data_IF_045411023268
#
_entry.id   IF_045411023268
#
_cell.length_a   1.000
_cell.length_b   1.000
_cell.length_c   1.000
_cell.angle_alpha   90.00
_cell.angle_beta   90.00
_cell.angle_gamma   90.00
#
_symmetry.space_group_name_H-M   'P 1'
#
loop_
_entity.id
_entity.type
_entity.pdbx_description
1 polymer ?
#
# COMPACT_ATOMS: atom_id res chain seq x y z
N UNK A 1 5.52 17.98 28.86
CA UNK A 1 5.50 19.59 29.55
C UNK A 1 4.46 20.05 30.66
N UNK A 2 3.49 19.26 30.89
CA UNK A 2 2.87 19.33 32.41
C UNK A 2 3.81 19.02 33.25
N UNK A 3 4.60 17.65 33.41
CA UNK A 3 5.42 17.12 33.76
C UNK A 3 6.11 17.77 34.84
N UNK A 4 6.85 18.76 33.86
CA UNK A 4 7.72 20.08 34.80
C UNK A 4 7.38 21.01 34.92
N UNK A 5 6.31 21.28 34.81
CA UNK A 5 5.68 22.78 35.23
C UNK A 5 6.01 23.76 33.97
N UNK A 6 6.26 23.40 32.61
CA UNK A 6 6.65 24.37 31.98
C UNK A 6 5.00 24.44 31.06
N UNK A 7 4.77 25.83 30.87
CA UNK A 7 3.64 26.49 30.10
C UNK A 7 3.51 26.57 28.51
N UNK A 8 5.21 26.97 28.37
CA UNK A 8 5.22 27.20 26.63
C UNK A 8 6.71 26.62 26.24
N UNK A 9 6.52 26.35 25.08
CA UNK A 9 7.64 25.98 24.13
C UNK A 9 8.72 26.90 24.62
N UNK A 10 8.70 28.32 24.40
CA UNK A 10 9.82 29.32 24.94
C UNK A 10 10.83 28.74 26.01
N UNK A 11 9.91 27.66 27.19
CA UNK A 11 10.50 27.54 28.33
C UNK A 11 11.55 26.07 28.33
N UNK A 12 11.21 25.45 27.38
CA UNK A 12 11.51 24.45 27.28
C UNK A 12 13.37 24.15 27.33
N UNK A 13 14.16 24.05 27.80
CA UNK A 13 15.64 23.82 27.64
C UNK A 13 16.44 22.58 26.73
N UNK A 14 17.24 22.19 26.84
CA UNK A 14 18.15 21.57 26.34
C UNK A 14 18.23 20.30 26.91
N UNK A 15 18.40 20.51 28.32
CA UNK A 15 17.97 19.17 29.31
C UNK A 15 16.52 18.12 29.45
N UNK A 16 15.47 19.75 29.00
CA UNK A 16 13.99 19.35 29.42
C UNK A 16 14.15 17.84 28.34
N UNK A 17 14.50 18.58 27.01
CA UNK A 17 14.58 17.43 25.45
C UNK A 17 15.54 16.83 25.56
N UNK A 18 16.21 16.46 26.24
CA UNK A 18 16.95 15.49 26.55
C UNK A 18 16.56 14.18 27.62
N UNK A 19 15.91 14.61 28.73
CA UNK A 19 15.29 13.93 29.46
C UNK A 19 14.17 13.47 28.88
N UNK A 20 13.42 14.23 27.61
CA UNK A 20 12.18 13.43 26.79
C UNK A 20 12.56 12.34 25.83
N UNK A 21 13.56 12.44 25.65
CA UNK A 21 14.69 11.68 24.79
C UNK A 21 14.96 10.06 25.84
N UNK A 22 15.42 10.23 27.10
CA UNK A 22 15.79 9.24 27.60
C UNK A 22 14.32 8.91 28.15
N UNK A 23 13.26 9.51 28.80
CA UNK A 23 12.18 8.82 29.23
C UNK A 23 11.49 7.78 28.35
N UNK A 24 11.77 8.35 26.71
CA UNK A 24 11.06 7.56 25.83
C UNK A 24 11.70 6.13 25.25
N UNK A 25 12.76 6.28 26.12
CA UNK A 25 14.19 4.85 25.51
C UNK A 25 13.96 4.08 26.84
N UNK A 26 13.91 4.43 28.29
CA UNK A 26 13.63 4.00 29.35
C UNK A 26 12.43 3.94 29.89
N UNK A 27 11.34 4.42 29.62
CA UNK A 27 10.15 4.28 29.75
C UNK A 27 9.80 5.10 31.19
N UNK A 28 8.80 5.15 31.94
CA UNK A 28 8.44 5.21 32.83
C UNK A 28 7.08 4.75 34.09
N UNK A 29 7.02 4.99 35.25
CA UNK A 29 5.64 4.42 35.76
C UNK A 29 4.88 3.86 35.22
N UNK A 30 3.97 5.18 33.85
CA UNK A 30 2.97 4.88 33.07
C UNK A 30 3.18 4.60 31.96
N UNK A 31 4.32 4.60 31.25
CA UNK A 31 4.28 4.00 29.70
C UNK A 31 5.67 3.19 29.68
N UNK A 32 5.79 2.46 28.84
CA UNK A 32 6.94 0.95 28.82
C UNK A 32 7.64 2.36 27.79
N UNK A 33 8.80 1.26 27.77
CA UNK A 33 9.91 1.70 26.97
C UNK A 33 9.39 1.90 25.31
N UNK A 34 9.72 2.86 24.46
CA UNK A 34 9.38 2.91 23.21
C UNK A 34 10.19 2.31 21.89
N UNK A 35 10.09 1.15 21.13
CA UNK A 35 10.78 0.91 20.17
C UNK A 35 11.24 2.06 19.34
N UNK A 36 12.74 2.07 18.81
CA UNK A 36 13.92 2.92 18.55
C UNK A 36 13.16 3.67 17.36
N UNK A 37 12.21 2.67 16.69
CA UNK A 37 11.56 3.46 15.55
C UNK A 37 10.15 4.95 15.83
N UNK A 38 9.80 4.52 17.17
CA UNK A 38 8.73 5.20 17.54
C UNK A 38 9.39 5.95 18.11
N UNK A 39 10.52 6.35 19.04
CA UNK A 39 11.25 7.10 19.46
C UNK A 39 11.42 8.24 18.37
N UNK A 40 12.36 7.55 17.94
CA UNK A 40 12.60 8.51 16.48
C UNK A 40 11.95 9.53 15.53
N UNK A 41 10.35 8.69 15.64
CA UNK A 41 9.29 9.35 15.23
C UNK A 41 8.49 10.61 16.14
N UNK A 42 8.74 10.72 17.53
CA UNK A 42 8.79 11.03 18.44
C UNK A 42 9.55 12.41 18.56
N UNK A 43 10.54 11.86 18.30
CA UNK A 43 12.21 13.51 18.62
C UNK A 43 11.79 14.09 16.79
N UNK A 44 11.69 13.26 16.05
CA UNK A 44 11.21 14.05 15.06
C UNK A 44 10.21 15.34 14.56
N UNK A 45 9.01 14.92 15.49
CA UNK A 45 8.10 15.87 15.74
C UNK A 45 8.56 16.99 16.33
N UNK A 46 9.02 16.44 17.68
CA UNK A 46 9.44 17.91 18.73
C UNK A 46 10.29 18.42 18.22
N UNK A 47 11.33 17.73 17.18
CA UNK A 47 12.14 18.78 16.27
C UNK A 47 11.64 19.74 15.52
N UNK A 48 10.96 19.33 14.79
CA UNK A 48 9.78 19.78 13.56
C UNK A 48 9.22 20.75 14.80
N UNK A 49 8.58 20.80 15.61
CA UNK A 49 7.86 21.63 16.68
C UNK A 49 8.86 23.08 17.00
N UNK A 50 9.92 22.28 17.43
CA UNK A 50 11.04 23.94 17.78
C UNK A 50 11.09 24.39 16.36
N UNK A 51 11.63 23.85 15.78
CA UNK A 51 12.34 24.48 14.29
C UNK A 51 10.79 25.50 14.38
N UNK A 52 9.60 25.22 13.97
CA UNK A 52 8.46 26.07 13.70
C UNK A 52 8.49 27.00 15.03
N UNK A 53 8.68 26.66 15.96
CA UNK A 53 8.52 27.93 16.78
C UNK A 53 9.83 29.00 17.34
N UNK A 54 11.01 28.46 16.45
CA UNK A 54 12.10 29.43 16.39
C UNK A 54 11.24 30.21 14.91
N UNK A 55 11.08 29.71 14.03
CA UNK A 55 10.92 30.14 12.16
C UNK A 55 9.57 31.32 12.73
N UNK A 56 8.65 31.48 13.92
CA UNK A 56 8.02 31.68 14.28
C UNK A 56 8.03 33.04 15.62
N UNK A 57 8.95 33.10 15.66
CA UNK A 57 9.68 33.82 16.88
C UNK A 57 8.89 33.45 18.06
N UNK A 58 8.78 32.50 18.52
CA UNK A 58 7.58 31.84 19.80
C UNK A 58 8.81 31.35 20.68
N UNK A 59 10.22 30.77 20.28
CA UNK A 59 11.18 30.39 21.08
C UNK A 59 12.48 31.08 20.61
N UNK A 60 13.56 31.68 21.01
CA UNK A 60 14.88 32.30 21.08
C UNK A 60 15.92 31.31 20.25
N UNK A 61 15.66 30.15 20.99
CA UNK A 61 16.92 28.83 20.49
C UNK A 61 16.25 27.71 19.91
N UNK A 62 16.72 27.11 18.76
CA UNK A 62 16.15 25.38 17.99
C UNK A 62 16.90 24.64 19.37
N UNK A 63 16.12 24.31 20.32
CA UNK A 63 16.85 23.74 21.67
C UNK A 63 16.84 22.14 21.40
N UNK A 64 15.87 21.60 20.41
CA UNK A 64 15.77 19.79 20.01
C UNK A 64 16.12 19.73 18.89
N UNK A 65 16.46 20.63 17.81
CA UNK A 65 17.42 20.69 17.02
C UNK A 65 18.73 19.55 16.76
N UNK A 66 19.73 19.30 18.10
CA UNK A 66 20.50 18.36 18.23
C UNK A 66 20.67 17.56 19.27
N UNK A 67 18.58 16.57 19.30
CA UNK A 67 18.19 16.03 19.96
C UNK A 67 18.76 14.71 18.66
N UNK A 68 19.80 13.51 18.72
CA UNK A 68 19.81 12.49 17.85
C UNK A 68 18.63 11.29 18.41
N UNK A 69 17.57 11.04 17.25
CA UNK A 69 17.11 9.88 17.37
C UNK A 69 17.69 8.13 17.54
N UNK A 70 17.85 7.75 18.65
CA UNK A 70 18.02 6.61 18.13
C UNK A 70 18.14 5.75 16.89
N UNK A 71 18.98 5.33 16.32
CA UNK A 71 19.42 4.56 14.56
C UNK A 71 18.13 3.23 15.07
N UNK A 72 17.21 3.19 14.01
CA UNK A 72 16.39 1.95 13.96
C UNK A 72 17.57 0.89 13.61
N UNK A 73 17.10 -0.33 14.03
CA UNK A 73 17.87 -1.25 13.27
C UNK A 73 17.84 -1.67 11.72
N UNK A 74 18.89 -1.10 10.99
CA UNK A 74 18.55 -1.34 9.61
C UNK A 74 17.85 -3.17 9.11
N UNK A 75 16.74 -2.80 9.29
CA UNK A 75 16.43 -4.21 8.79
C UNK A 75 15.83 -3.88 6.95
N UNK A 76 16.63 -4.92 6.26
CA UNK A 76 16.16 -4.18 4.62
C UNK A 76 15.51 -5.37 4.59
N UNK A 77 13.81 -4.58 4.15
CA UNK A 77 12.85 -5.81 3.73
C UNK A 77 13.32 -6.58 2.94
N UNK A 78 13.25 -7.81 3.42
CA UNK A 78 13.81 -9.10 2.53
C UNK A 78 12.33 -9.58 1.90
N UNK A 79 12.62 -9.37 0.14
CA UNK A 79 11.46 -10.16 -0.49
C UNK A 79 11.68 -11.47 0.07
N UNK A 80 10.25 -12.01 -0.03
CA UNK A 80 10.13 -13.49 -0.18
C UNK A 80 9.40 -14.05 -1.52
N UNK A 81 9.80 -15.12 -1.39
CA UNK A 81 10.19 -15.97 -2.61
C UNK A 81 8.42 -16.46 -2.98
N UNK A 82 8.58 -16.03 -4.71
CA UNK A 82 7.56 -16.71 -5.79
C UNK A 82 6.41 -18.21 -5.07
N UNK A 83 7.39 -18.86 -4.27
CA UNK A 83 6.75 -20.00 -3.99
C UNK A 83 6.07 -19.54 -2.30
N UNK A 84 6.53 -18.73 -1.83
CA UNK A 84 6.51 -18.20 -0.69
C UNK A 84 4.96 -17.07 -0.69
N UNK A 85 4.87 -16.27 -1.62
CA UNK A 85 3.79 -15.29 -1.86
C UNK A 85 2.40 -16.10 -2.45
N UNK A 86 3.29 -17.20 -3.26
CA UNK A 86 1.80 -18.13 -3.78
C UNK A 86 1.25 -18.99 -2.45
N UNK A 87 1.54 -19.37 -1.36
CA UNK A 87 1.27 -20.12 0.11
C UNK A 87 -0.05 -18.41 0.55
N UNK A 88 1.03 -17.92 0.61
CA UNK A 88 0.49 -16.49 1.52
C UNK A 88 -1.09 -16.08 0.48
N UNK A 89 -1.23 -15.88 -0.65
CA UNK A 89 -2.28 -15.89 -1.31
C UNK A 89 -3.26 -16.74 -1.42
N UNK A 90 -2.62 -18.40 -1.66
CA UNK A 90 -3.77 -19.11 -1.06
C UNK A 90 -4.66 -19.65 0.29
N UNK A 91 -3.55 -18.71 1.25
CA UNK A 91 -3.92 -18.71 2.41
C UNK A 91 -4.97 -17.61 2.74
N UNK A 92 -5.05 -16.54 1.83
CA UNK A 92 -6.19 -15.97 1.98
C UNK A 92 -7.34 -15.76 1.31
N UNK A 93 -7.34 -17.04 0.67
CA UNK A 93 -9.08 -17.54 0.33
C UNK A 93 -9.16 -18.39 1.20
N UNK A 94 -8.75 -19.25 1.71
CA UNK A 94 -9.50 -20.05 3.21
C UNK A 94 -10.53 -19.44 4.09
N UNK A 95 -11.61 -19.81 4.16
CA UNK A 95 -12.41 -19.23 5.03
C UNK A 95 -13.19 -19.85 5.62
N UNK A 96 -13.82 -19.85 6.89
CA UNK A 96 -14.61 -20.79 7.53
C UNK A 96 -16.25 -20.45 7.10
N UNK A 97 -16.73 -21.65 7.12
CA UNK A 97 -18.32 -21.36 6.36
C UNK A 97 -18.45 -21.08 5.20
N UNK A 98 -19.80 -22.30 4.53
CA UNK A 98 -20.03 -22.34 3.15
C UNK A 98 -20.97 -20.92 2.89
N UNK A 99 -20.44 -20.03 1.89
CA UNK A 99 -21.11 -18.41 1.43
C UNK A 99 -20.40 -17.75 2.15
N UNK A 100 -19.47 -17.99 2.65
CA UNK A 100 -18.31 -16.50 3.09
C UNK A 100 -17.97 -15.87 2.12
N UNK A 101 -18.13 -14.87 1.75
CA UNK A 101 -17.44 -13.91 0.85
C UNK A 101 -16.10 -13.34 1.33
N UNK A 102 -16.01 -12.95 2.33
CA UNK A 102 -14.51 -12.64 2.87
C UNK A 102 -13.22 -13.65 1.99
N UNK A 103 -13.08 -14.54 2.00
CA UNK A 103 -11.68 -15.24 1.17
C UNK A 103 -11.85 -14.91 -0.14
N UNK A 104 -12.81 -14.49 -1.10
CA UNK A 104 -12.80 -14.35 -2.15
C UNK A 104 -12.50 -12.75 -2.20
N UNK A 105 -13.18 -11.52 -1.20
CA UNK A 105 -11.93 -10.66 -0.78
C UNK A 105 -10.52 -10.23 -0.58
N UNK A 106 -10.08 -11.09 0.00
CA UNK A 106 -8.87 -11.45 0.84
C UNK A 106 -7.74 -12.10 -0.39
N UNK A 107 -8.52 -12.67 -0.81
CA UNK A 107 -7.34 -13.53 -2.00
C UNK A 107 -7.06 -11.82 -3.26
N UNK A 108 -8.60 -11.49 -3.51
CA UNK A 108 -8.22 -10.27 -4.72
C UNK A 108 -7.51 -9.38 -4.15
N UNK A 109 -7.76 -8.74 -2.90
CA UNK A 109 -6.31 -7.89 -2.10
C UNK A 109 -5.22 -8.16 -2.43
N UNK A 110 -4.81 -9.17 -1.95
CA UNK A 110 -3.42 -9.75 -2.32
C UNK A 110 -2.89 -10.13 -3.36
N UNK A 111 -3.47 -10.60 -4.23
CA UNK A 111 -3.19 -10.81 -5.67
C UNK A 111 -3.08 -9.10 -6.41
N UNK A 112 -4.28 -8.22 -5.68
CA UNK A 112 -3.67 -7.00 -6.19
C UNK A 112 -2.54 -6.43 -6.18
N UNK A 113 -2.20 -6.64 -4.57
CA UNK A 113 -0.91 -5.95 -4.15
C UNK A 113 0.21 -6.78 -4.43
N UNK A 114 0.24 -7.78 -4.65
CA UNK A 114 1.45 -8.85 -5.12
C UNK A 114 1.49 -7.90 -6.98
N UNK A 115 0.90 -8.23 -7.68
CA UNK A 115 0.54 -8.43 -9.11
C UNK A 115 0.76 -6.67 -9.54
N UNK A 116 0.42 -5.87 -8.93
CA UNK A 116 0.37 -4.36 -9.29
C UNK A 116 1.83 -3.48 -8.31
N UNK A 117 2.12 -3.93 -7.56
CA UNK A 117 3.07 -3.34 -6.50
C UNK A 117 2.26 -2.41 -5.76
N UNK A 118 1.08 -2.19 -5.79
CA UNK A 118 0.34 -1.06 -5.24
C UNK A 118 0.47 -1.10 -3.73
N UNK A 119 0.11 0.82 -3.19
CA UNK A 119 0.39 0.67 -1.61
C UNK A 119 -0.75 0.07 -1.43
N UNK A 120 -0.49 -0.29 0.13
CA UNK A 120 -2.24 -0.57 0.71
C UNK A 120 -3.56 0.25 0.78
N UNK A 121 -2.86 1.67 0.81
CA UNK A 121 -3.57 2.90 0.71
C UNK A 121 -4.46 3.04 -0.62
N UNK A 122 -3.43 2.72 -2.09
CA UNK A 122 -4.04 2.85 -3.44
C UNK A 122 -5.25 2.04 -3.30
N UNK A 123 -4.68 0.52 -3.02
CA UNK A 123 -5.63 -0.55 -2.85
C UNK A 123 -6.94 -0.53 -2.32
N UNK A 124 -7.10 -0.20 -0.84
CA UNK A 124 -8.29 0.70 -0.53
C UNK A 124 -8.90 1.42 -0.94
N UNK A 125 -8.28 2.36 -1.46
CA UNK A 125 -8.92 3.13 -1.94
C UNK A 125 -9.33 2.87 -3.11
N UNK A 126 -9.43 2.13 -3.99
CA UNK A 126 -10.02 1.67 -5.37
C UNK A 126 -11.62 1.84 -5.45
N UNK A 127 -11.85 2.29 -6.43
CA UNK A 127 -13.40 2.57 -6.48
C UNK A 127 -13.51 1.55 -8.02
N UNK A 128 -14.98 1.28 -8.14
CA UNK A 128 -15.04 0.46 -8.94
C UNK A 128 -15.06 0.76 -10.58
N UNK A 129 -14.72 2.35 -10.53
CA UNK A 129 -14.69 3.02 -11.82
C UNK A 129 -13.60 3.23 -12.49
N UNK A 130 -12.34 2.84 -11.36
CA UNK A 130 -11.15 2.74 -11.46
C UNK A 130 -10.39 1.63 -12.04
N UNK A 131 -11.31 0.60 -12.21
CA UNK A 131 -11.05 -1.00 -12.55
C UNK A 131 -10.91 -1.16 -14.15
N UNK A 132 -11.46 0.13 -15.09
CA UNK A 132 -11.50 0.41 -16.01
C UNK A 132 -11.94 -1.11 -16.70
N UNK A 133 -13.00 -1.21 -16.20
CA UNK A 133 -14.22 -2.92 -16.64
C UNK A 133 -14.54 -2.17 -17.82
N UNK A 134 -13.74 -2.48 -19.06
CA UNK A 134 -14.32 -1.97 -20.81
C UNK A 134 -15.20 -2.21 -20.81
N UNK A 135 -16.66 -1.25 -21.20
CA UNK A 135 -17.83 -2.21 -21.55
C UNK A 135 -18.76 -0.78 -20.85
N UNK A 136 -18.31 0.30 -20.64
CA UNK A 136 -19.43 1.03 -20.29
C UNK A 136 -19.41 1.83 -22.03
N UNK A 137 -20.42 2.36 -22.51
CA UNK A 137 -20.41 2.91 -23.79
C UNK A 137 -19.94 4.45 -23.45
N UNK A 138 -20.55 4.97 -21.76
CA UNK A 138 -20.41 6.41 -21.51
C UNK A 138 -18.94 6.57 -20.34
N UNK A 139 -17.87 5.80 -20.54
CA UNK A 139 -16.69 6.07 -19.68
C UNK A 139 -15.75 6.32 -20.34
N UNK A 140 -14.47 7.61 -19.90
CA UNK A 140 -13.65 8.14 -20.43
C UNK A 140 -12.66 7.16 -21.65
N UNK A 141 -12.94 5.94 -21.31
CA UNK A 141 -12.41 4.95 -22.63
C UNK A 141 -13.73 4.55 -23.73
N UNK A 142 -13.47 5.12 -24.48
CA UNK A 142 -14.57 4.80 -25.45
C UNK A 142 -14.20 3.26 -25.99
N UNK A 143 -14.88 2.93 -27.28
CA UNK A 143 -14.67 1.57 -27.46
C UNK A 143 -13.37 0.97 -27.92
N UNK A 144 -12.42 2.01 -28.19
CA UNK A 144 -11.01 1.94 -28.02
C UNK A 144 -10.24 1.49 -26.29
N UNK A 145 -10.59 2.09 -25.47
CA UNK A 145 -10.30 2.40 -23.94
C UNK A 145 -9.90 0.80 -23.51
N UNK A 146 -8.45 0.84 -22.76
CA UNK A 146 -8.20 -0.60 -22.19
C UNK A 146 -8.69 -0.73 -20.99
N UNK A 147 -9.94 -1.67 -21.03
CA UNK A 147 -10.59 -1.99 -20.29
C UNK A 147 -10.47 -3.35 -19.54
N UNK A 148 -10.86 -3.84 -18.30
CA UNK A 148 -10.80 -5.17 -18.00
C UNK A 148 -12.42 -6.04 -18.84
N UNK A 149 -11.68 -6.60 -19.89
CA UNK A 149 -12.97 -7.13 -20.72
C UNK A 149 -13.72 -7.80 -19.74
N UNK A 150 -15.34 -8.15 -19.67
CA UNK A 150 -15.55 -9.33 -19.33
C UNK A 150 -15.67 -10.32 -20.17
N UNK A 151 -16.40 -11.37 -19.61
CA UNK A 151 -15.98 -12.63 -20.70
C UNK A 151 -16.04 -12.57 -21.77
N UNK A 152 -15.12 -12.81 -22.30
CA UNK A 152 -15.11 -12.42 -24.52
C UNK A 152 -14.38 -11.34 -24.87
N UNK A 153 -14.17 -9.96 -23.92
CA UNK A 153 -13.75 -9.26 -24.24
C UNK A 153 -12.46 -9.04 -24.73
N UNK A 154 -11.80 -8.01 -25.28
CA UNK A 154 -10.30 -7.43 -25.68
C UNK A 154 -9.60 -7.74 -24.25
N UNK A 155 -8.70 -8.93 -23.91
CA UNK A 155 -7.83 -8.96 -22.83
C UNK A 155 -8.19 -9.98 -22.04
N UNK A 156 -9.21 -10.64 -22.21
CA UNK A 156 -9.71 -12.58 -21.66
C UNK A 156 -8.56 -13.08 -22.31
N UNK A 157 -8.56 -14.57 -21.99
CA UNK A 157 -6.93 -15.32 -22.16
C UNK A 157 -6.48 -15.36 -23.14
N UNK A 158 -5.02 -14.95 -23.58
CA UNK A 158 -4.28 -14.48 -24.20
C UNK A 158 -4.51 -13.12 -24.80
N UNK A 159 -4.99 -12.03 -24.44
CA UNK A 159 -4.60 -10.63 -24.52
C UNK A 159 -3.59 -10.24 -24.09
N UNK A 160 -3.32 -8.63 -24.22
CA UNK A 160 -2.48 -7.86 -22.90
C UNK A 160 -3.05 -7.62 -22.24
N UNK A 161 -2.38 -7.75 -21.20
CA UNK A 161 -2.73 -7.68 -19.14
C UNK A 161 -3.54 -6.33 -19.55
N UNK A 162 -5.06 -6.30 -18.60
CA UNK A 162 -5.49 -5.19 -18.42
C UNK A 162 -4.99 -4.40 -17.25
N UNK A 163 -5.52 -3.13 -17.28
CA UNK A 163 -4.46 -2.05 -16.67
C UNK A 163 -5.31 -1.37 -15.78
N UNK A 164 -4.84 -0.67 -14.70
CA UNK A 164 -5.46 0.23 -13.38
C UNK A 164 -5.15 1.08 -13.21
N UNK A 165 -5.95 2.18 -12.79
CA UNK A 165 -5.39 3.17 -12.63
C UNK A 165 -5.62 3.72 -10.78
N UNK A 166 -3.86 3.71 -10.54
CA UNK A 166 -3.73 3.68 -9.04
C UNK A 166 -3.52 5.73 -8.81
N UNK A 167 -4.34 5.86 -7.65
CA UNK A 167 -4.18 6.65 -7.44
C UNK A 167 -3.02 7.16 -5.94
N UNK A 168 -2.10 8.10 -5.83
CA UNK A 168 -1.06 7.92 -5.09
C UNK A 168 -1.43 9.41 -3.96
N UNK A 169 -0.11 9.58 -3.09
CA UNK A 169 0.00 10.88 -2.36
C UNK A 169 0.23 11.47 -3.40
N UNK A 170 -0.79 13.18 -2.58
CA UNK A 170 -0.56 14.03 -3.28
C UNK A 170 -1.70 14.29 -4.58
N UNK A 171 -2.76 13.00 -5.16
CA UNK A 171 -2.98 13.46 -6.25
C UNK A 171 -2.56 12.65 -7.57
N UNK A 172 -1.19 12.41 -7.38
CA UNK A 172 -0.29 12.01 -8.47
C UNK A 172 -1.14 9.99 -8.94
N UNK A 173 -1.55 10.24 -10.23
CA UNK A 173 -2.01 9.30 -10.64
C UNK A 173 -0.92 8.25 -11.69
N UNK A 174 -1.05 6.58 -11.81
CA UNK A 174 0.18 6.06 -12.71
C UNK A 174 -1.56 5.11 -12.92
N UNK A 175 -0.55 4.53 -14.25
CA UNK A 175 -1.72 3.19 -14.69
C UNK A 175 -0.69 1.96 -14.57
N UNK A 176 -1.02 0.80 -13.91
CA UNK A 176 -0.38 -0.18 -13.69
C UNK A 176 -0.99 -1.11 -14.57
N UNK A 177 -0.41 -2.00 -15.12
CA UNK A 177 -0.89 -3.66 -15.71
C UNK A 177 -1.55 -4.51 -14.74
N UNK A 178 -2.23 -5.00 -15.52
CA UNK A 178 -3.28 -6.10 -13.84
C UNK A 178 -2.65 -7.69 -15.03
N UNK A 179 -1.96 -8.45 -14.18
CA UNK A 179 -2.07 -9.74 -14.90
C UNK A 179 -3.04 -10.93 -14.73
N UNK A 180 -3.34 -11.85 -14.68
CA UNK A 180 -4.10 -12.77 -14.75
C UNK A 180 -4.59 -12.93 -13.86
N UNK A 181 -3.85 -13.39 -12.72
CA UNK A 181 -4.36 -13.72 -11.85
C UNK A 181 -5.01 -13.25 -10.62
N UNK A 182 -4.43 -11.84 -10.33
CA UNK A 182 -5.36 -10.88 -10.13
C UNK A 182 -6.58 -10.47 -10.30
N UNK A 183 -6.88 -10.64 -11.87
CA UNK A 183 -7.58 -10.45 -12.67
C UNK A 183 -9.31 -11.30 -12.48
N UNK A 184 -8.52 -12.96 -12.43
CA UNK A 184 -9.25 -13.65 -11.99
C UNK A 184 -10.22 -13.82 -10.14
N UNK A 185 -9.18 -13.43 -9.66
CA UNK A 185 -9.31 -13.11 -8.51
C UNK A 185 -10.43 -11.45 -7.93
N UNK A 186 -10.01 -10.81 -8.77
CA UNK A 186 -11.03 -9.54 -8.63
C UNK A 186 -12.36 -10.06 -9.47
N UNK A 187 -12.56 -10.62 -10.21
CA UNK A 187 -13.52 -10.77 -10.88
C UNK A 187 -14.49 -11.86 -10.33
N UNK A 188 -13.89 -12.93 -9.63
CA UNK A 188 -14.45 -14.01 -8.57
C UNK A 188 -15.25 -13.17 -7.55
N UNK A 189 -14.16 -11.88 -7.01
CA UNK A 189 -14.95 -11.54 -5.99
C UNK A 189 -15.94 -10.00 -6.02
N UNK A 190 -15.99 -9.51 -7.34
CA UNK A 190 -16.78 -8.81 -7.52
C UNK A 190 -18.06 -9.32 -8.11
N UNK A 191 -18.05 -10.41 -8.61
CA UNK A 191 -19.82 -11.10 -8.75
C UNK A 191 -20.11 -11.41 -7.75
N UNK A 192 -18.99 -12.12 -7.08
CA UNK A 192 -19.73 -13.08 -6.08
C UNK A 192 -19.96 -12.75 -4.11
N UNK A 193 -18.04 -12.11 -4.25
CA UNK A 193 -18.09 -11.59 -3.07
C UNK A 193 -18.60 -10.33 -2.59
N UNK A 194 -18.14 -8.97 -2.98
CA UNK A 194 -18.69 -7.61 -3.18
C UNK A 194 -20.27 -8.05 -3.09
N UNK A 195 -21.07 -8.31 -3.84
CA UNK A 195 -22.51 -8.42 -3.73
C UNK A 195 -23.08 -9.15 -2.62
N UNK A 196 -22.35 -10.15 -1.71
CA UNK A 196 -22.83 -10.52 -0.77
C UNK A 196 -22.19 -9.72 0.42
N UNK A 197 -21.32 -8.97 0.62
CA UNK A 197 -21.21 -8.46 1.91
C UNK A 197 -21.55 -7.27 1.28
N UNK A 198 -22.27 -6.42 0.85
CA UNK A 198 -22.73 -5.55 0.35
C UNK A 198 -24.37 -5.64 0.67
N UNK A 199 -24.76 -6.59 0.21
CA UNK A 199 -26.73 -7.55 0.43
C UNK A 199 -26.94 -7.20 2.47
N UNK A 200 -25.31 -7.44 3.16
CA UNK A 200 -25.96 -7.33 4.69
C UNK A 200 -25.89 -6.41 5.28
N UNK A 201 -25.67 -5.11 4.43
CA UNK A 201 -25.75 -3.62 4.88
C UNK A 201 -26.14 -2.59 4.18
N UNK A 202 -27.24 -1.75 5.13
CA UNK A 202 -27.87 -0.57 4.59
C UNK A 202 -26.55 0.61 3.47
N UNK A 203 -25.51 0.49 4.40
CA UNK A 203 -24.46 1.03 4.37
C UNK A 203 -23.62 0.80 3.01
N UNK A 204 -23.75 -0.28 2.56
CA UNK A 204 -23.05 -0.67 1.33
C UNK A 204 -23.90 -0.36 -0.04
N UNK A 205 -25.03 0.69 0.34
CA UNK A 205 -25.60 1.00 -1.15
C UNK A 205 -25.13 2.13 -1.73
N UNK A 206 -24.82 2.15 -2.72
CA UNK A 206 -24.41 3.21 -3.50
C UNK A 206 -22.61 3.13 -3.45
N UNK A 207 -22.12 2.52 -2.23
CA UNK A 207 -20.64 2.31 -2.43
C UNK A 207 -20.06 2.09 -3.74
N UNK A 208 -19.27 3.41 -4.09
CA UNK A 208 -18.35 2.57 -5.16
C UNK A 208 -17.02 2.10 -4.83
N UNK A 209 -16.35 1.71 -3.49
CA UNK A 209 -15.44 1.12 -3.07
C UNK A 209 -15.47 -0.39 -3.51
N UNK A 210 -14.30 -0.60 -4.43
CA UNK A 210 -13.93 -1.96 -4.57
C UNK A 210 -13.72 -3.17 -3.40
N UNK A 211 -13.03 -2.07 -2.62
CA UNK A 211 -13.33 -4.05 -1.53
C UNK A 211 -13.70 -3.22 -0.29
N UNK A 212 -14.64 -3.64 0.05
CA UNK A 212 -15.78 -3.81 1.60
C UNK A 212 -15.09 -4.74 2.71
N UNK A 213 -15.59 -4.18 3.92
CA UNK A 213 -15.14 -4.66 5.04
C UNK A 213 -16.93 -5.58 5.44
N UNK A 214 -16.84 -6.30 6.44
CA UNK A 214 -17.75 -7.11 6.89
C UNK A 214 -19.39 -6.00 6.84
N UNK A 215 -19.28 -4.82 7.34
CA UNK A 215 -20.10 -4.22 7.62
C UNK A 215 -20.77 -3.28 5.91
N UNK A 216 -19.97 -3.89 5.29
CA UNK A 216 -20.44 -3.25 3.65
C UNK A 216 -19.90 -1.56 3.70
N UNK A 217 -19.12 -1.28 4.40
CA UNK A 217 -18.27 -0.08 3.68
C UNK A 217 -16.95 -0.54 2.93
N UNK A 218 -16.33 0.72 3.02
CA UNK A 218 -15.06 0.70 2.81
C UNK A 218 -13.80 -0.10 3.51
N UNK A 219 -13.14 -0.90 2.97
CA UNK A 219 -12.14 -1.53 3.67
C UNK A 219 -10.76 -0.53 3.70
N UNK A 220 -10.76 -0.97 5.28
CA UNK A 220 -9.57 0.36 6.16
C UNK A 220 -8.37 0.01 5.41
N UNK A 221 -6.87 0.81 5.72
CA UNK A 221 -5.74 0.18 5.79
C UNK A 221 -5.76 -0.71 6.87
N UNK A 222 -6.15 -0.41 8.20
CA UNK A 222 -6.11 -1.50 9.17
C UNK A 222 -6.47 -2.82 8.59
N UNK A 223 -7.63 -2.69 8.26
CA UNK A 223 -9.02 -3.97 8.09
C UNK A 223 -7.72 -4.36 6.97
N UNK A 224 -7.29 -4.09 5.94
CA UNK A 224 -6.34 -4.85 4.87
C UNK A 224 -5.04 -5.35 5.40
N UNK A 225 -4.25 -4.51 6.71
CA UNK A 225 -3.39 -5.01 6.94
C UNK A 225 -3.58 -6.10 8.14
N UNK A 226 -4.93 -6.02 8.63
CA UNK A 226 -5.26 -7.25 9.42
C UNK A 226 -5.42 -8.81 8.25
N UNK A 227 -5.86 -8.47 7.16
CA UNK A 227 -6.39 -9.70 5.98
C UNK A 227 -4.53 -9.94 5.80
N UNK A 228 -3.93 -9.53 5.53
CA UNK A 228 -2.24 -10.09 5.24
C UNK A 228 -1.85 -10.16 6.56
N UNK A 229 -1.94 -10.34 7.56
CA UNK A 229 -1.43 -10.63 9.13
C UNK A 229 -2.05 -11.64 9.33
N UNK A 230 -3.36 -11.76 8.83
CA UNK A 230 -3.95 -13.55 9.21
C UNK A 230 -3.52 -14.70 7.97
N UNK A 231 -3.36 -13.97 6.90
CA UNK A 231 -3.02 -14.74 5.78
C UNK A 231 -1.38 -15.22 5.93
N UNK A 232 -0.72 -14.12 6.29
CA UNK A 232 0.68 -15.17 6.48
C UNK A 232 1.38 -15.82 8.21
N UNK A 233 0.44 -15.83 8.91
CA UNK A 233 0.18 -16.19 10.38
C UNK A 233 -0.52 -18.00 9.18
N UNK A 234 -1.45 -17.83 8.42
CA UNK A 234 -1.94 -19.08 8.22
C UNK A 234 -1.17 -19.82 7.21
N UNK A 235 -0.42 -18.95 6.43
CA UNK A 235 0.97 -19.67 5.58
C UNK A 235 1.72 -19.96 6.26
N UNK A 236 2.24 -19.71 7.68
CA UNK A 236 3.57 -20.29 8.35
C UNK A 236 4.49 -18.77 7.93
N UNK A 237 4.46 -17.74 7.54
CA UNK A 237 5.34 -16.32 7.25
C UNK A 237 5.35 -15.46 8.46
N UNK A 238 6.40 -15.54 8.73
CA UNK A 238 6.86 -14.51 9.55
C UNK A 238 7.60 -13.15 9.06
N UNK A 239 6.75 -11.63 9.62
CA UNK A 239 7.47 -10.36 9.18
C UNK A 239 7.24 -10.03 7.76
N UNK A 240 6.11 -10.95 7.30
CA UNK A 240 5.14 -10.15 6.44
C UNK A 240 4.50 -9.01 6.70
N UNK A 241 4.52 -7.72 5.98
CA UNK A 241 3.86 -6.28 5.18
C UNK A 241 3.27 -6.34 4.12
N UNK A 242 2.38 -5.24 3.74
CA UNK A 242 2.36 -4.67 2.39
C UNK A 242 3.62 -4.24 1.63
N UNK A 243 4.53 -3.78 2.95
CA UNK A 243 5.88 -3.12 1.76
C UNK A 243 6.64 -4.18 1.60
N UNK A 244 6.68 -5.23 2.30
CA UNK A 244 7.46 -6.81 1.83
C UNK A 244 6.39 -7.51 0.71
N UNK A 245 5.37 -7.40 0.15
CA UNK A 245 4.68 -7.78 -1.42
C UNK A 245 5.45 -6.49 -2.01
N UNK A 246 4.89 -5.72 -1.80
CA UNK A 246 5.33 -4.40 -2.88
C UNK A 246 7.24 -4.93 -3.37
N UNK A 247 8.11 -5.19 -2.21
CA UNK A 247 9.26 -4.94 -2.47
C UNK A 247 9.55 -6.70 -3.26
N UNK A 248 8.94 -7.64 -2.86
CA UNK A 248 8.82 -8.99 -3.69
C UNK A 248 8.20 -8.76 -5.01
N UNK A 249 7.15 -8.17 -5.35
CA UNK A 249 6.75 -7.40 -6.45
C UNK A 249 8.09 -6.67 -7.34
N UNK A 250 8.84 -5.57 -6.81
CA UNK A 250 10.18 -5.14 -7.65
C UNK A 250 10.78 -6.46 -7.68
N UNK A 251 11.09 -7.02 -6.87
CA UNK A 251 12.26 -7.67 -7.21
C UNK A 251 12.08 -8.98 -8.01
N UNK A 252 11.02 -9.51 -8.00
CA UNK A 252 10.66 -10.31 -9.12
C UNK A 252 10.77 -10.00 -10.09
N UNK A 253 10.09 -8.68 -10.88
CA UNK A 253 10.10 -8.50 -12.10
C UNK A 253 11.62 -7.83 -12.35
N UNK A 254 12.61 -7.13 -11.59
CA UNK A 254 13.73 -7.07 -12.04
C UNK A 254 15.00 -8.40 -11.87
N UNK A 255 14.81 -9.79 -11.01
CA UNK A 255 15.21 -11.13 -11.39
C UNK A 255 14.67 -11.68 -12.81
N UNK A 256 13.15 -11.55 -12.86
CA UNK A 256 12.21 -11.34 -14.29
C UNK A 256 13.21 -10.76 -15.42
N UNK A 257 14.09 -9.92 -15.39
CA UNK A 257 14.80 -9.26 -16.54
C UNK A 257 14.25 -7.71 -16.43
N UNK A 258 13.27 -7.59 -15.97
CA UNK A 258 12.41 -5.65 -15.93
C UNK A 258 13.61 -5.06 -15.74
N UNK A 259 13.80 -3.85 -16.69
CA UNK A 259 14.60 -2.88 -16.59
C UNK A 259 14.19 -1.70 -15.25
N UNK A 260 14.75 -1.69 -14.36
CA UNK A 260 15.01 -0.74 -13.42
C UNK A 260 14.15 0.58 -13.18
N UNK A 261 14.21 0.82 -14.45
CA UNK A 261 13.50 2.29 -14.78
C UNK A 261 11.47 2.16 -14.91
N UNK A 262 11.49 0.92 -15.49
CA UNK A 262 10.21 0.46 -15.90
C UNK A 262 9.68 -0.17 -14.67
N UNK A 263 10.34 -0.60 -13.47
CA UNK A 263 10.32 -1.31 -11.93
C UNK A 263 9.52 0.11 -11.55
N UNK A 264 10.32 1.31 -11.49
CA UNK A 264 10.31 2.39 -10.56
C UNK A 264 9.04 3.35 -11.15
N UNK A 265 8.56 3.21 -12.46
CA UNK A 265 7.50 3.61 -12.98
C UNK A 265 6.02 3.04 -12.59
N UNK A 266 6.35 1.43 -12.68
CA UNK A 266 5.50 0.76 -12.00
C UNK A 266 5.12 1.07 -10.57
N UNK A 267 6.09 1.14 -10.06
CA UNK A 267 6.05 1.75 -8.33
C UNK A 267 5.50 3.05 -8.22
N UNK A 268 5.26 3.82 -8.96
CA UNK A 268 5.38 5.46 -8.76
C UNK A 268 6.24 6.13 -7.93
N UNK A 269 7.47 5.57 -7.70
CA UNK A 269 8.50 6.68 -7.46
C UNK A 269 9.04 7.86 -7.83
N UNK A 270 8.48 8.83 -7.19
CA UNK A 270 8.29 10.51 -7.29
C UNK A 270 9.88 10.98 -7.34
N UNK A 271 11.08 10.74 -7.37
CA UNK A 271 11.92 10.81 -7.37
C UNK A 271 13.65 10.28 -8.03
N UNK A 272 13.53 10.86 -9.34
CA UNK A 272 15.15 11.08 -9.73
C UNK A 272 14.39 12.67 -10.35
N UNK A 273 15.13 13.60 -9.50
CA UNK A 273 15.23 14.74 -9.77
C UNK A 273 16.76 15.09 -11.08
N UNK A 274 16.36 14.65 -12.09
CA UNK A 274 17.09 14.93 -13.19
C UNK A 274 16.43 15.23 -14.37
N UNK A 275 16.62 16.54 -14.63
CA UNK A 275 16.46 17.50 -16.20
C UNK A 275 17.03 17.02 -17.00
N UNK A 276 16.83 15.60 -17.75
CA UNK A 276 17.04 14.91 -18.87
C UNK A 276 16.01 14.41 -19.55
N UNK A 277 15.76 14.79 -21.14
CA UNK A 277 14.95 14.61 -21.68
C UNK A 277 14.82 12.75 -21.65
N UNK A 278 13.79 12.25 -21.27
CA UNK A 278 13.73 11.00 -21.14
C UNK A 278 12.22 10.35 -21.56
N UNK A 279 12.58 9.43 -22.87
CA UNK A 279 11.20 9.15 -23.34
C UNK A 279 10.66 8.51 -22.44
N UNK A 280 9.02 8.93 -22.26
CA UNK A 280 8.04 8.33 -21.90
C UNK A 280 7.68 7.11 -21.85
N UNK A 281 8.15 6.07 -20.60
CA UNK A 281 7.60 4.83 -20.93
C UNK A 281 6.09 4.71 -21.36
N UNK A 282 5.90 4.21 -22.28
CA UNK A 282 4.16 3.91 -23.24
C UNK A 282 3.97 2.87 -21.93
N UNK A 283 2.74 3.18 -22.09
CA UNK A 283 1.66 1.88 -21.59
C UNK A 283 1.92 0.34 -21.61
N UNK A 284 2.16 0.61 -23.22
CA UNK A 284 2.25 -0.97 -23.90
C UNK A 284 3.56 -1.41 -23.49
N UNK A 285 4.77 -0.45 -23.41
CA UNK A 285 5.80 -0.97 -22.76
C UNK A 285 6.03 -1.42 -21.30
N UNK A 286 5.62 -0.86 -20.44
CA UNK A 286 4.46 -0.88 -19.02
C UNK A 286 3.85 -2.62 -19.06
N UNK A 287 2.98 -2.61 -20.54
CA UNK A 287 2.38 -3.88 -20.47
C UNK A 287 3.65 -5.11 -20.86
N UNK A 288 4.13 -4.81 -21.53
CA UNK A 288 5.31 -5.69 -22.80
C UNK A 288 6.28 -6.28 -21.77
N UNK A 289 7.02 -5.49 -20.56
CA UNK A 289 7.73 -5.73 -19.45
C UNK A 289 7.34 -6.43 -18.36
N UNK A 290 6.07 -6.34 -17.71
CA UNK A 290 5.67 -6.82 -17.05
C UNK A 290 4.79 -8.53 -17.51
N UNK A 291 4.37 -8.23 -18.95
CA UNK A 291 4.24 -9.61 -19.02
C UNK A 291 5.00 -10.66 -19.44
N UNK A 292 6.75 -9.92 -19.88
CA UNK A 292 7.24 -10.78 -19.90
C UNK A 292 8.44 -11.26 -18.62
N UNK A 293 7.99 -10.43 -17.55
CA UNK A 293 9.04 -10.28 -16.48
C UNK A 293 8.40 -10.92 -14.90
N UNK A 294 6.98 -10.56 -14.87
CA UNK A 294 6.03 -10.61 -13.91
C UNK A 294 5.96 -12.53 -13.37
N UNK A 295 5.85 -13.03 -12.73
CA UNK A 295 5.88 -14.16 -12.63
C UNK A 295 4.10 -14.60 -12.86
N UNK A 296 3.10 -14.09 -12.13
CA UNK A 296 1.75 -13.60 -12.32
C UNK A 296 1.29 -13.03 -13.48
N UNK A 297 2.14 -12.58 -13.97
CA UNK A 297 1.69 -12.37 -15.91
C UNK A 297 0.94 -13.13 -16.37
N UNK A 298 1.27 -14.01 -16.68
CA UNK A 298 1.40 -14.92 -17.34
C UNK A 298 1.08 -16.56 -16.46
N UNK A 299 0.03 -17.02 -16.78
CA UNK A 299 -0.19 -18.48 -16.13
C UNK A 299 -0.62 -19.79 -16.69
#
# INVERSE_FOLDING_TARGET
MAARGRSAVAEITAEDAASFLAGLREGDQDHAPLAASSAARAVAAVRGLHAFAVAEGMAAADVAGRLRPPAPPRRLPRAIGVAEVERLIAAAGVGEGPGNPRPLRDRALLELLYGTGARISEAVGLDVDDLGLAGRPDGPGGPDGPGLGGPGGPGWPGGPPATLRLSGKGGKQRIVPVGRYAREALDAYLVRGRPALAAGSPRARGTPAVFLNARGGRLTRQGAWAVLKTAAERAGLAGISPHTLRHSFATHLLDGGADVRVVQELLGHASVTTTQVYTLVTVDKLREVYASAHPRARG
#
